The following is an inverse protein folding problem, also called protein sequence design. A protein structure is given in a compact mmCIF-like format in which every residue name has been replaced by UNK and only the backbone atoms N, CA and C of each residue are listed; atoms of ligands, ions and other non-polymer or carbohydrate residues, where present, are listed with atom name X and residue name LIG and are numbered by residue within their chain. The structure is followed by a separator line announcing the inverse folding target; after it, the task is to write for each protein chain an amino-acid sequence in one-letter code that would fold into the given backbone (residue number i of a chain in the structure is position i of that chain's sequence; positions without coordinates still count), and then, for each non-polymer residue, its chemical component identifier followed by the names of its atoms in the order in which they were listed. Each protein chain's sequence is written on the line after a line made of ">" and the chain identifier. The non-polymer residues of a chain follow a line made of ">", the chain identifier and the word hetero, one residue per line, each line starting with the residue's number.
data_IF_474398349095
#
_entry.id   IF_474398349095
#
_cell.length_a   1.000
_cell.length_b   1.000
_cell.length_c   1.000
_cell.angle_alpha   90.00
_cell.angle_beta   90.00
_cell.angle_gamma   90.00
#
_symmetry.space_group_name_H-M   'P 1'
#
loop_
_entity.id
_entity.type
_entity.pdbx_description
1 polymer ?
#
# COMPACT_ATOMS: atom_id res chain seq x y z
N UNK A 1 21.69 11.41 19.55
CA UNK A 1 21.12 11.35 18.28
C UNK A 1 21.09 9.69 18.17
N UNK A 2 19.58 9.69 18.03
CA UNK A 2 19.25 7.66 17.92
C UNK A 2 20.33 7.51 16.74
N UNK A 3 20.75 6.35 16.52
CA UNK A 3 21.71 5.69 15.68
C UNK A 3 20.06 4.72 15.01
N UNK A 4 19.96 4.42 13.98
CA UNK A 4 19.57 3.42 12.96
C UNK A 4 20.20 2.62 12.33
N UNK A 5 19.84 1.43 12.20
CA UNK A 5 20.32 0.36 10.82
C UNK A 5 20.25 0.60 10.00
N UNK A 6 18.78 1.22 9.23
CA UNK A 6 17.87 1.25 8.15
C UNK A 6 16.37 2.28 8.52
N UNK A 7 16.87 2.98 7.47
CA UNK A 7 15.78 4.37 7.29
C UNK A 7 14.97 4.18 5.97
N UNK A 8 13.52 4.15 6.51
CA UNK A 8 12.33 3.75 5.08
C UNK A 8 12.05 5.31 5.21
N UNK A 9 12.04 5.60 3.94
CA UNK A 9 11.44 6.87 3.46
C UNK A 9 10.29 6.77 2.71
N UNK A 10 8.91 7.04 3.30
CA UNK A 10 7.78 7.08 3.01
C UNK A 10 6.82 6.20 3.46
N UNK A 11 6.11 6.49 4.12
CA UNK A 11 5.42 5.43 5.32
C UNK A 11 3.61 5.22 4.47
N UNK A 12 3.93 4.51 3.01
CA UNK A 12 2.72 3.98 1.93
C UNK A 12 2.79 2.41 2.08
N UNK A 13 2.13 1.75 0.95
CA UNK A 13 2.19 0.23 1.70
C UNK A 13 3.95 -0.07 0.89
N UNK A 14 4.54 0.42 0.31
CA UNK A 14 6.15 -0.08 -0.33
C UNK A 14 6.56 -0.13 0.91
N UNK A 15 6.95 1.24 1.33
CA UNK A 15 7.72 1.52 2.91
C UNK A 15 7.39 0.55 4.06
N UNK A 16 6.36 0.35 4.44
CA UNK A 16 5.69 -0.12 5.32
C UNK A 16 6.07 -1.98 5.18
N UNK A 17 5.36 -2.42 4.12
CA UNK A 17 6.09 -3.94 3.48
C UNK A 17 7.31 -4.21 3.63
N UNK A 18 7.58 -2.96 3.35
CA UNK A 18 9.92 -2.94 3.62
C UNK A 18 9.85 -3.88 5.23
N UNK A 19 9.57 -2.42 5.74
CA UNK A 19 9.60 -2.62 7.30
C UNK A 19 8.81 -4.25 7.26
N UNK A 20 7.81 -3.91 7.27
CA UNK A 20 7.09 -5.57 7.56
C UNK A 20 7.80 -6.91 7.43
N UNK A 21 8.84 -6.96 6.16
CA UNK A 21 9.71 -8.07 6.11
C UNK A 21 11.25 -7.98 6.98
N UNK A 22 11.48 -6.53 6.73
CA UNK A 22 12.91 -6.70 7.93
C UNK A 22 12.47 -7.38 9.19
N UNK A 23 11.04 -6.59 9.69
CA UNK A 23 10.79 -7.33 11.40
C UNK A 23 10.72 -8.95 11.08
N UNK A 24 10.19 -9.43 10.03
CA UNK A 24 9.63 -10.70 9.98
C UNK A 24 11.38 -11.51 9.62
N UNK A 25 11.83 -11.39 9.11
CA UNK A 25 13.76 -12.01 8.77
C UNK A 25 13.97 -12.34 10.27
N UNK A 26 13.34 -11.72 11.42
CA UNK A 26 14.12 -11.56 12.82
C UNK A 26 15.67 -10.61 12.73
N UNK A 27 15.83 -9.83 11.81
CA UNK A 27 16.86 -9.22 11.89
C UNK A 27 16.24 -8.23 13.11
N UNK A 28 17.86 -8.38 13.94
CA UNK A 28 17.61 -7.42 15.26
C UNK A 28 18.50 -5.35 14.90
N UNK A 29 17.83 -5.22 13.74
CA UNK A 29 17.94 -3.96 12.97
C UNK A 29 16.67 -3.22 13.58
N UNK A 30 17.46 -1.92 14.14
CA UNK A 30 16.80 -0.84 14.55
C UNK A 30 16.25 -0.19 13.41
N UNK A 31 14.73 -0.28 12.94
CA UNK A 31 14.28 0.41 11.70
C UNK A 31 13.48 1.80 12.18
N UNK A 32 13.61 3.15 11.14
CA UNK A 32 13.30 4.12 11.21
C UNK A 32 12.40 4.29 9.98
N UNK A 33 10.86 4.50 10.30
CA UNK A 33 9.99 4.66 8.82
C UNK A 33 9.92 6.57 8.75
N UNK A 34 9.73 7.15 7.92
CA UNK A 34 9.93 8.82 7.95
C UNK A 34 9.04 9.59 6.89
N UNK A 35 8.11 9.92 6.96
CA UNK A 35 6.78 10.24 5.98
C UNK A 35 6.67 11.57 6.03
N UNK A 36 6.86 12.70 4.84
CA UNK A 36 6.41 14.20 4.73
C UNK A 36 5.45 14.00 5.61
N UNK A 37 4.15 13.61 5.67
CA UNK A 37 3.13 13.89 6.21
C UNK A 37 2.85 13.39 7.84
N UNK A 38 1.37 13.29 7.99
CA UNK A 38 0.95 12.86 9.16
C UNK A 38 0.66 12.08 9.93
N UNK A 39 0.66 11.26 10.82
CA UNK A 39 -0.22 10.20 11.29
C UNK A 39 -1.78 10.54 10.88
N UNK A 40 -2.41 8.69 10.28
CA UNK A 40 -3.61 8.83 9.72
C UNK A 40 -4.85 9.74 10.56
N UNK A 41 -4.74 9.54 11.48
CA UNK A 41 -5.85 10.44 12.48
C UNK A 41 -5.77 12.15 11.98
N UNK A 42 -4.88 12.68 11.92
CA UNK A 42 -4.23 14.21 11.71
C UNK A 42 -4.38 14.67 10.24
N UNK A 43 -4.56 13.78 9.76
CA UNK A 43 -4.59 14.09 7.91
C UNK A 43 -5.77 14.09 7.39
N UNK A 44 -5.80 15.57 7.58
CA UNK A 44 -7.98 15.53 6.83
C UNK A 44 -7.56 17.06 5.51
N UNK A 45 -7.76 16.71 4.93
CA UNK A 45 -8.26 17.55 3.55
C UNK A 45 -8.83 18.34 3.69
N UNK A 46 -8.66 19.83 3.62
CA UNK A 46 -10.00 20.38 3.20
C UNK A 46 -10.67 20.67 2.19
N UNK A 47 -10.51 19.59 1.27
CA UNK A 47 -11.02 19.27 -0.06
C UNK A 47 -12.87 18.92 0.26
N UNK A 48 -12.18 17.94 1.55
CA UNK A 48 -13.91 17.17 1.80
C UNK A 48 -14.60 17.82 2.36
N UNK A 49 -14.58 18.93 2.67
CA UNK A 49 -15.57 20.22 3.08
C UNK A 49 -16.02 21.35 2.11
N UNK A 50 -14.57 21.32 1.73
CA UNK A 50 -15.16 22.73 0.98
C UNK A 50 -15.38 22.65 -0.99
N UNK A 51 -14.59 21.15 -0.86
CA UNK A 51 -15.06 20.81 -2.79
C UNK A 51 -14.10 21.19 -3.39
N UNK A 52 -13.16 22.04 -2.64
CA UNK A 52 -12.17 22.52 -3.92
C UNK A 52 -10.45 21.97 -3.39
N UNK A 53 -9.53 21.73 -4.25
CA UNK A 53 -8.47 21.67 -4.01
C UNK A 53 -7.67 22.85 -3.11
N UNK A 54 -6.98 22.83 -1.94
CA UNK A 54 -6.11 24.09 -2.31
C UNK A 54 -4.53 24.64 -2.34
N UNK A 55 -4.24 22.71 -3.29
CA UNK A 55 -3.02 23.12 -3.24
C UNK A 55 -1.87 23.35 -2.37
N UNK A 56 -2.06 22.47 -1.24
CA UNK A 56 -1.56 22.49 -0.39
C UNK A 56 0.08 22.23 -0.62
N UNK A 57 0.81 22.66 -0.13
CA UNK A 57 2.55 21.98 0.27
C UNK A 57 3.04 20.51 0.58
N UNK A 58 2.52 20.29 1.61
CA UNK A 58 2.02 18.29 1.67
C UNK A 58 0.78 18.38 1.73
N UNK A 59 0.40 17.58 0.89
CA UNK A 59 -0.87 16.93 0.12
C UNK A 59 -1.69 15.49 1.63
N UNK A 60 -2.52 16.39 2.41
CA UNK A 60 -2.67 15.12 3.32
C UNK A 60 -3.49 13.88 2.40
N UNK A 61 -3.59 13.96 1.61
CA UNK A 61 -4.38 12.80 0.68
C UNK A 61 -3.17 11.98 0.14
N UNK A 62 -2.02 12.50 -0.19
CA UNK A 62 -0.82 11.95 -0.76
C UNK A 62 -0.17 11.49 0.15
N UNK A 63 0.41 12.37 1.31
CA UNK A 63 1.39 12.16 2.14
C UNK A 63 1.02 11.51 3.62
N UNK A 64 1.94 10.96 4.39
CA UNK A 64 1.66 10.32 6.00
C UNK A 64 1.51 9.04 5.69
N UNK A 65 1.00 9.05 7.20
CA UNK A 65 1.15 7.07 7.40
C UNK A 65 -0.02 6.67 6.34
N UNK A 66 0.51 5.77 6.02
CA UNK A 66 -0.30 4.64 4.59
C UNK A 66 -0.57 5.60 3.64
N UNK A 67 -0.34 6.45 3.22
CA UNK A 67 0.56 7.42 1.81
C UNK A 67 -0.48 7.29 1.27
N UNK A 68 -0.59 7.47 -0.16
CA UNK A 68 -2.19 7.71 -1.01
C UNK A 68 -2.97 7.09 -0.97
N UNK A 69 -2.67 5.57 -0.63
CA UNK A 69 -3.89 4.35 -0.43
C UNK A 69 -4.99 4.35 0.75
N UNK A 70 -4.28 5.50 1.77
CA UNK A 70 -5.39 5.68 2.88
C UNK A 70 -6.72 6.10 2.68
N UNK A 71 -6.99 7.22 1.52
CA UNK A 71 -8.33 7.92 1.07
C UNK A 71 -8.46 7.62 -0.47
N UNK A 72 -8.38 6.53 -0.92
CA UNK A 72 -8.73 5.44 -2.19
C UNK A 72 -9.67 4.54 -1.66
N UNK A 73 -10.01 4.13 -2.48
CA UNK A 73 -11.14 2.97 -2.00
C UNK A 73 -10.74 1.89 -2.05
N UNK A 74 -9.53 1.70 -1.76
CA UNK A 74 -8.46 0.33 -1.01
C UNK A 74 -8.85 -0.75 -1.92
N UNK A 75 -9.22 -0.30 -2.98
CA UNK A 75 -9.25 -1.77 -4.21
C UNK A 75 -7.72 -2.18 -4.54
N UNK A 76 -7.33 -3.46 -3.95
CA UNK A 76 -6.20 -4.27 -4.48
C UNK A 76 -6.63 -5.18 -5.75
N UNK A 77 -5.84 -4.67 -6.61
CA UNK A 77 -5.49 -5.75 -7.94
C UNK A 77 -5.10 -6.93 -7.73
N UNK A 78 -5.73 -7.68 -7.59
CA UNK A 78 -5.79 -9.43 -7.39
C UNK A 78 -4.72 -10.07 -8.18
N UNK A 79 -4.20 -9.96 -9.70
CA UNK A 79 -4.06 -9.57 -10.59
C UNK A 79 -2.24 -9.36 -10.98
N UNK A 80 -1.56 -10.55 -11.34
CA UNK A 80 0.08 -9.74 -12.19
C UNK A 80 -0.18 -8.91 -13.00
N UNK A 81 -1.01 -8.74 -14.05
CA UNK A 81 -0.78 -7.96 -15.51
C UNK A 81 -1.95 -6.62 -14.65
N UNK A 82 -1.96 -6.26 -13.85
CA UNK A 82 -2.77 -5.15 -13.84
C UNK A 82 -1.65 -3.78 -13.17
N UNK A 83 -1.50 -2.88 -13.66
CA UNK A 83 -0.56 -1.71 -12.82
C UNK A 83 0.81 -2.16 -13.28
N UNK A 84 0.72 -2.69 -14.46
CA UNK A 84 2.46 -3.00 -14.81
C UNK A 84 2.24 -5.15 -14.73
N UNK A 85 3.14 -5.36 -15.62
CA UNK A 85 3.13 -6.44 -15.55
C UNK A 85 4.33 -7.33 -14.83
N UNK A 86 4.09 -8.20 -14.27
CA UNK A 86 4.32 -8.18 -12.59
C UNK A 86 5.22 -9.88 -13.36
N UNK A 87 4.99 -10.38 -14.30
CA UNK A 87 5.68 -11.10 -14.78
C UNK A 87 6.59 -11.07 -15.69
N UNK A 88 7.01 -10.15 -15.94
CA UNK A 88 8.41 -9.60 -16.94
C UNK A 88 9.41 -9.28 -15.40
N UNK A 89 9.31 -9.31 -14.93
CA UNK A 89 10.03 -8.65 -13.70
C UNK A 89 10.09 -9.98 -12.67
N UNK A 90 9.25 -10.57 -12.66
CA UNK A 90 9.66 -12.10 -12.08
C UNK A 90 10.47 -13.36 -13.47
N UNK A 91 10.45 -13.14 -14.10
CA UNK A 91 10.25 -14.28 -15.16
C UNK A 91 9.89 -15.37 -15.44
N UNK A 92 8.69 -15.24 -14.69
CA UNK A 92 8.06 -16.88 -13.85
C UNK A 92 6.61 -16.24 -13.51
N UNK A 93 5.84 -17.12 -13.62
CA UNK A 93 4.26 -16.82 -13.80
C UNK A 93 3.77 -17.00 -12.63
N UNK A 94 4.22 -18.12 -11.92
CA UNK A 94 3.72 -19.01 -10.57
C UNK A 94 3.83 -18.20 -9.63
N UNK A 95 5.61 -17.28 -9.66
CA UNK A 95 6.00 -16.87 -9.02
C UNK A 95 5.51 -15.11 -8.79
N UNK A 96 4.57 -14.63 -10.12
CA UNK A 96 3.90 -13.48 -10.09
C UNK A 96 2.97 -13.71 -9.49
N UNK A 97 2.25 -14.63 -9.25
CA UNK A 97 0.79 -14.74 -8.66
C UNK A 97 1.38 -15.56 -7.44
N UNK A 98 1.92 -15.88 -7.06
CA UNK A 98 2.16 -16.46 -5.32
C UNK A 98 2.70 -14.91 -4.87
N UNK A 99 3.32 -13.56 -5.51
CA UNK A 99 3.83 -12.44 -4.89
C UNK A 99 2.22 -11.54 -4.21
N UNK A 100 1.68 -12.04 -5.90
CA UNK A 100 0.18 -10.94 -5.59
C UNK A 100 -0.63 -11.85 -3.85
N UNK A 101 -0.93 -13.15 -4.21
CA UNK A 101 -1.34 -13.93 -3.07
C UNK A 101 -0.54 -13.44 -1.51
N UNK A 102 0.56 -13.54 -1.61
CA UNK A 102 1.31 -13.14 -0.14
C UNK A 102 1.11 -11.91 0.17
N UNK A 103 1.24 -10.97 -0.59
CA UNK A 103 0.35 -9.52 -0.67
C UNK A 103 -1.20 -9.41 -0.19
N UNK A 104 -1.81 -9.96 -0.72
CA UNK A 104 -3.56 -10.60 -0.34
C UNK A 104 -3.26 -11.03 0.93
N UNK A 105 -2.73 -12.40 1.34
CA UNK A 105 -2.54 -13.13 2.86
C UNK A 105 -2.09 -11.46 3.69
N UNK A 106 -1.27 -10.94 3.50
CA UNK A 106 -0.90 -9.77 4.62
C UNK A 106 -1.76 -8.72 4.84
N UNK A 107 -2.47 -8.39 3.64
CA UNK A 107 -3.64 -7.45 4.09
C UNK A 107 -4.84 -7.88 4.58
N UNK A 108 -5.47 -9.15 4.30
CA UNK A 108 -5.92 -10.09 4.98
C UNK A 108 -5.79 -10.51 6.52
N UNK A 109 -4.54 -10.13 6.60
CA UNK A 109 -4.12 -10.97 8.38
C UNK A 109 -4.45 -9.29 9.37
N UNK A 110 -3.65 -8.13 8.89
CA UNK A 110 -4.49 -6.84 8.88
C UNK A 110 -5.51 -5.98 8.98
N UNK A 111 -6.78 -7.46 8.42
CA UNK A 111 -8.45 -6.67 8.73
C UNK A 111 -8.69 -6.61 7.31
N UNK A 112 -8.36 -6.35 6.66
CA UNK A 112 -8.78 -6.32 4.75
C UNK A 112 -9.77 -6.96 4.95
N UNK A 113 -11.16 -6.62 4.14
CA UNK A 113 -12.07 -7.52 3.80
C UNK A 113 -11.98 -8.63 2.94
N UNK A 114 -12.69 -10.20 3.38
CA UNK A 114 -12.50 -10.93 2.35
C UNK A 114 -13.37 -10.97 1.12
N UNK A 115 -14.18 -10.21 1.09
CA UNK A 115 -14.67 -10.35 -0.29
C UNK A 115 -13.80 -10.08 -1.46
N UNK A 116 -14.35 -10.88 -2.84
CA UNK A 116 -13.74 -10.58 -3.60
C UNK A 116 -14.46 -9.76 -4.93
N UNK A 117 -14.21 -8.49 -5.37
CA UNK A 117 -15.30 -7.90 -6.37
C UNK A 117 -14.90 -8.84 -7.86
N UNK A 118 -15.56 -8.67 -8.66
CA UNK A 118 -15.36 -9.26 -9.72
C UNK A 118 -14.70 -10.80 -10.12
N UNK A 119 -15.76 -11.72 -9.19
CA UNK A 119 -14.89 -13.27 -9.36
C UNK A 119 -15.79 -13.65 -10.57
N UNK A 120 -17.43 -13.10 -10.81
CA UNK A 120 -18.46 -13.57 -10.58
C UNK A 120 -18.11 -13.27 -12.87
N UNK A 121 -17.73 -14.51 -13.41
CA UNK A 121 -17.83 -14.39 -14.84
C UNK A 121 -18.13 -13.97 -15.34
N UNK A 122 -19.56 -14.46 -15.94
CA UNK A 122 -20.52 -13.72 -16.27
C UNK A 122 -20.59 -12.49 -16.80
N UNK A 123 -20.69 -11.28 -15.14
CA UNK A 123 -20.79 -9.87 -15.33
C UNK A 123 -19.28 -9.57 -16.28
N UNK A 124 -18.51 -10.07 -16.36
CA UNK A 124 -16.88 -9.81 -16.25
C UNK A 124 -16.60 -9.65 -17.80
N UNK A 125 -17.91 -10.84 -18.86
CA UNK A 125 -17.66 -10.64 -19.73
C UNK A 125 -18.29 -9.93 -20.72
N UNK A 126 -19.67 -9.53 -19.70
CA UNK A 126 -20.70 -8.32 -20.58
C UNK A 126 -20.00 -6.64 -20.36
N UNK A 127 -18.65 -6.36 -19.78
CA UNK A 127 -18.84 -5.34 -19.80
C UNK A 127 -17.02 -4.92 -20.71
#
# INVERSE_FOLDING_TARGET
>A
MDIYDVIIIGAGPAGMFAAYELCKSKTNLKILIIDKGKSVEKRICPMKETGKCTNCETCDIMCGVGGAGTFSDGLLNLRPDIGGNLEEFTKDKSDAWELVNYVDEIYLKFGAPKEKLGTDKEKIDEL
#
